data_IF_841528143976
#
_entry.id   IF_841528143976
#
_cell.length_a   1.000
_cell.length_b   1.000
_cell.length_c   1.000
_cell.angle_alpha   90.00
_cell.angle_beta   90.00
_cell.angle_gamma   90.00
#
_symmetry.space_group_name_H-M   'P 1'
#
loop_
_entity.id
_entity.type
_entity.pdbx_description
1 polymer ?
#
# COMPACT_ATOMS: atom_id res chain seq x y z
N UNK A 1 31.61 18.88 -2.82
CA UNK A 1 30.41 19.21 -4.11
C UNK A 1 29.78 18.28 -3.30
N UNK A 2 28.35 18.43 -2.85
CA UNK A 2 27.17 17.62 -2.41
C UNK A 2 27.00 17.21 -3.52
N UNK A 3 27.47 14.99 -3.20
CA UNK A 3 26.93 14.37 -4.64
C UNK A 3 25.58 14.23 -4.86
N UNK A 4 25.45 13.84 -6.15
CA UNK A 4 24.17 14.04 -7.03
C UNK A 4 23.38 13.34 -5.93
N UNK A 5 21.89 13.72 -5.94
CA UNK A 5 20.45 13.40 -4.81
C UNK A 5 19.92 12.37 -5.86
N UNK A 6 19.98 11.17 -4.83
CA UNK A 6 19.55 9.78 -5.01
C UNK A 6 17.94 10.04 -5.41
N UNK A 7 17.73 9.73 -6.75
CA UNK A 7 16.64 9.56 -7.56
C UNK A 7 15.13 8.65 -6.86
N UNK A 8 15.88 7.31 -6.20
CA UNK A 8 15.09 5.94 -5.94
C UNK A 8 15.26 6.43 -4.85
N UNK A 9 13.82 6.21 -4.01
CA UNK A 9 13.26 6.38 -2.69
C UNK A 9 13.14 5.04 -1.97
N UNK A 10 13.73 4.19 -1.46
CA UNK A 10 13.72 2.65 -1.38
C UNK A 10 13.24 3.17 0.75
N UNK A 11 12.62 4.19 0.67
CA UNK A 11 12.53 4.60 1.98
C UNK A 11 10.38 4.26 2.42
N UNK A 12 10.37 3.40 3.18
CA UNK A 12 9.09 2.85 3.34
C UNK A 12 7.49 4.41 3.83
N UNK A 13 6.86 4.04 2.46
CA UNK A 13 5.45 5.14 2.55
C UNK A 13 6.12 6.36 1.86
N UNK A 14 7.45 6.66 1.41
CA UNK A 14 7.64 7.08 0.52
C UNK A 14 7.01 7.35 -0.95
N UNK A 15 6.57 8.42 -1.64
CA UNK A 15 6.37 8.72 -3.12
C UNK A 15 7.40 8.30 -3.45
N UNK A 16 7.47 7.43 -4.49
CA UNK A 16 8.83 7.75 -6.07
C UNK A 16 8.59 8.61 -6.51
N UNK A 17 9.59 9.32 -7.16
CA UNK A 17 9.95 10.45 -8.04
C UNK A 17 8.78 10.20 -9.51
N UNK A 18 8.98 9.28 -10.23
CA UNK A 18 8.38 8.08 -11.18
C UNK A 18 7.40 7.36 -10.67
N UNK A 19 6.16 7.39 -10.81
CA UNK A 19 5.30 6.19 -10.40
C UNK A 19 5.22 5.26 -11.76
N UNK A 20 5.15 3.75 -11.27
CA UNK A 20 5.63 2.87 -12.64
C UNK A 20 4.09 2.34 -12.79
N UNK A 21 3.69 2.27 -13.96
CA UNK A 21 2.30 1.57 -14.03
C UNK A 21 1.06 1.92 -13.33
N UNK A 22 0.72 3.14 -12.96
CA UNK A 22 -0.47 3.32 -11.89
C UNK A 22 -1.22 4.81 -12.70
N UNK A 23 -0.78 5.00 -14.11
CA UNK A 23 -1.64 6.66 -14.45
C UNK A 23 -2.98 6.33 -15.05
N UNK A 24 -3.18 4.93 -15.25
CA UNK A 24 -4.78 4.27 -15.37
C UNK A 24 -5.52 4.95 -13.85
N UNK A 25 -5.00 4.23 -13.08
CA UNK A 25 -5.94 4.83 -11.57
C UNK A 25 -5.71 5.49 -11.24
N UNK A 26 -4.89 6.37 -11.36
CA UNK A 26 -4.49 7.89 -11.25
C UNK A 26 -5.34 8.99 -12.19
N UNK A 27 -5.34 8.40 -13.23
CA UNK A 27 -6.56 9.42 -13.73
C UNK A 27 -7.86 8.88 -13.27
N UNK A 28 -8.11 7.71 -13.55
CA UNK A 28 -9.64 7.18 -13.06
C UNK A 28 -10.01 7.75 -11.73
N UNK A 29 -9.34 8.10 -10.84
CA UNK A 29 -9.44 8.58 -9.15
C UNK A 29 -9.68 10.28 -9.87
N UNK A 30 -8.75 10.69 -10.73
CA UNK A 30 -8.94 12.11 -10.75
C UNK A 30 -10.14 12.66 -11.63
N UNK A 31 -10.62 11.63 -12.46
CA UNK A 31 -12.35 11.22 -13.05
C UNK A 31 -13.39 11.66 -12.51
N UNK A 32 -13.43 11.04 -10.72
CA UNK A 32 -14.26 10.63 -10.43
C UNK A 32 -14.19 11.94 -9.14
N UNK A 33 -13.19 12.55 -9.08
CA UNK A 33 -13.55 13.86 -8.50
C UNK A 33 -13.85 14.63 -8.74
N UNK A 34 -13.66 14.91 -9.92
CA UNK A 34 -13.94 16.40 -10.89
C UNK A 34 -15.66 15.90 -11.21
N UNK A 35 -15.95 14.97 -11.56
CA UNK A 35 -17.52 14.00 -11.97
C UNK A 35 -18.08 14.51 -11.19
N UNK A 36 -18.35 15.14 -9.63
CA UNK A 36 -19.43 15.81 -9.11
C UNK A 36 -19.74 14.36 -8.62
N UNK A 37 -21.11 14.33 -7.52
CA UNK A 37 -21.61 13.63 -6.50
C UNK A 37 -21.76 11.82 -7.49
N UNK A 38 -21.77 11.16 -6.78
CA UNK A 38 -22.47 9.65 -7.50
C UNK A 38 -21.43 9.40 -8.58
N UNK A 39 -20.69 10.05 -8.74
CA UNK A 39 -19.03 9.00 -9.59
C UNK A 39 -18.99 7.72 -8.61
N UNK A 40 -18.97 6.84 -9.74
CA UNK A 40 -18.28 5.27 -8.85
C UNK A 40 -16.85 5.48 -8.70
N UNK A 41 -16.36 5.98 -9.36
CA UNK A 41 -14.59 6.52 -8.83
C UNK A 41 -14.60 7.60 -7.63
N UNK A 42 -15.33 7.39 -6.81
CA UNK A 42 -14.95 8.36 -5.69
C UNK A 42 -14.95 7.05 -4.32
N UNK A 43 -15.36 6.47 -5.33
CA UNK A 43 -15.13 4.72 -3.78
C UNK A 43 -14.10 3.24 -4.29
N UNK A 44 -12.92 3.14 -4.02
CA UNK A 44 -11.96 2.76 -4.07
C UNK A 44 -11.32 1.70 -3.05
N UNK A 45 -11.33 0.65 -3.39
CA UNK A 45 -10.58 -0.26 -2.28
C UNK A 45 -9.34 -1.02 -3.19
N UNK A 46 -8.20 -0.97 -2.51
CA UNK A 46 -6.46 -1.18 -3.28
C UNK A 46 -6.52 -1.85 -2.40
N UNK A 47 -6.55 -3.51 -3.10
CA UNK A 47 -5.62 -4.66 -2.41
C UNK A 47 -4.58 -5.26 -3.62
N UNK A 48 -3.51 -5.95 -2.44
CA UNK A 48 -2.35 -6.54 -2.87
C UNK A 48 -1.59 -7.34 -1.88
N UNK A 49 -0.28 -7.37 -1.94
CA UNK A 49 0.63 -7.65 -1.48
C UNK A 49 1.73 -6.78 -0.25
N UNK A 50 2.18 -7.35 0.45
CA UNK A 50 3.11 -6.26 1.13
C UNK A 50 4.12 -5.56 -0.13
N UNK A 51 4.51 -4.13 0.15
CA UNK A 51 5.76 -3.24 -0.76
C UNK A 51 5.55 -3.20 -2.14
N UNK A 52 3.89 -3.41 -2.44
CA UNK A 52 3.41 -3.52 -3.91
C UNK A 52 2.73 -2.14 -4.23
N UNK A 53 2.95 -0.84 -3.34
CA UNK A 53 3.07 0.54 -3.99
C UNK A 53 1.33 0.50 -3.14
N UNK A 54 0.47 -0.29 -2.59
CA UNK A 54 -1.27 0.46 -1.86
C UNK A 54 -0.60 1.68 -0.95
N UNK A 55 -0.14 2.00 -0.04
CA UNK A 55 0.11 3.14 0.77
C UNK A 55 1.01 4.53 -0.55
N UNK A 56 1.55 3.78 -1.27
CA UNK A 56 1.89 4.82 -1.72
C UNK A 56 0.98 5.40 -2.77
N UNK A 57 0.35 4.34 -3.54
CA UNK A 57 -1.32 4.76 -4.22
C UNK A 57 -2.41 5.52 -3.69
N UNK A 58 -2.37 5.30 -2.53
CA UNK A 58 -3.30 5.74 -1.50
C UNK A 58 -2.84 7.79 -1.58
N UNK A 59 -1.12 7.44 -1.60
CA UNK A 59 -0.67 9.04 -1.22
C UNK A 59 -0.90 9.70 -2.23
N UNK A 60 -0.68 8.88 -3.86
CA UNK A 60 -1.26 10.15 -4.90
C UNK A 60 -2.42 10.41 -5.01
N UNK A 61 -3.36 9.77 -4.53
CA UNK A 61 -4.86 9.94 -4.50
C UNK A 61 -4.92 11.08 -3.53
N UNK A 62 -4.42 11.27 -2.51
CA UNK A 62 -4.49 11.87 -2.00
C UNK A 62 -3.67 13.89 -2.53
N UNK A 63 -2.92 13.55 -2.90
CA UNK A 63 -1.92 14.34 -3.76
C UNK A 63 -3.10 15.29 -4.74
N UNK A 64 -3.27 13.89 -5.67
CA UNK A 64 -4.11 14.18 -6.36
C UNK A 64 -5.66 15.22 -5.97
N UNK A 65 -6.15 14.38 -4.95
CA UNK A 65 -7.56 15.24 -4.11
C UNK A 65 -6.54 16.93 -3.84
N UNK A 66 -5.36 16.77 -3.00
CA UNK A 66 -5.12 18.48 -2.75
C UNK A 66 -5.14 19.18 -4.02
N UNK A 67 -4.16 19.08 -4.98
CA UNK A 67 -4.34 19.86 -6.45
C UNK A 67 -5.70 20.36 -6.58
N UNK A 68 -6.86 18.92 -6.58
CA UNK A 68 -7.82 19.88 -6.74
C UNK A 68 -8.95 20.62 -5.67
N UNK A 69 -8.25 20.88 -5.01
CA UNK A 69 -9.04 21.65 -4.03
C UNK A 69 -9.58 20.97 -2.38
N UNK A 70 -9.54 19.59 -2.50
CA UNK A 70 -10.36 18.75 -1.87
C UNK A 70 -9.40 19.11 -0.47
N UNK A 71 -10.46 18.10 0.88
CA UNK A 71 -9.91 18.12 2.28
C UNK A 71 -9.24 17.18 2.37
N UNK A 72 -8.39 16.17 3.13
CA UNK A 72 -8.36 14.94 2.70
C UNK A 72 -8.07 14.50 4.56
N UNK A 73 -8.32 13.50 4.49
CA UNK A 73 -8.39 12.88 5.98
C UNK A 73 -7.95 11.51 6.14
N UNK A 74 -6.96 11.04 7.20
CA UNK A 74 -6.52 9.95 7.53
C UNK A 74 -7.32 9.44 8.26
N UNK A 75 -8.18 7.93 8.12
CA UNK A 75 -8.20 7.05 9.35
C UNK A 75 -7.08 6.17 9.34
N UNK A 76 -6.90 5.66 10.73
CA UNK A 76 -5.66 5.19 11.00
C UNK A 76 -6.36 3.40 11.57
N UNK A 77 -6.08 2.65 10.83
CA UNK A 77 -6.88 1.54 10.98
C UNK A 77 -6.35 0.90 12.35
N UNK A 78 -6.82 1.16 13.68
CA UNK A 78 -7.19 0.04 14.71
C UNK A 78 -8.31 -0.22 15.54
N UNK A 79 -8.19 -1.00 16.55
CA UNK A 79 -9.66 -0.57 17.66
C UNK A 79 -10.28 0.62 17.79
N UNK A 80 -10.01 1.97 17.34
CA UNK A 80 -9.75 3.58 18.02
C UNK A 80 -10.28 3.94 16.76
N UNK A 81 -10.24 3.57 15.69
CA UNK A 81 -10.32 4.29 14.46
C UNK A 81 -11.29 5.36 14.56
N UNK A 82 -12.94 4.64 14.55
CA UNK A 82 -13.78 5.33 14.96
C UNK A 82 -14.09 6.56 15.86
N UNK A 83 -13.15 6.15 17.00
CA UNK A 83 -13.14 7.49 18.33
C UNK A 83 -11.92 8.50 17.59
N UNK A 84 -11.32 8.22 17.23
CA UNK A 84 -10.01 9.28 16.93
C UNK A 84 -10.81 9.88 15.81
N UNK A 85 -11.09 9.36 14.46
CA UNK A 85 -11.86 9.95 13.62
C UNK A 85 -12.79 11.36 13.87
N UNK A 86 -13.79 10.74 14.64
CA UNK A 86 -14.59 11.34 15.71
C UNK A 86 -14.38 12.50 16.54
N UNK A 87 -13.36 12.15 17.05
CA UNK A 87 -12.91 12.98 18.40
C UNK A 87 -11.66 13.65 18.39
N UNK A 88 -10.76 13.98 17.33
CA UNK A 88 -9.43 14.30 16.77
C UNK A 88 -9.45 14.38 15.53
N UNK A 89 -9.26 13.56 14.67
CA UNK A 89 -9.13 13.92 12.95
C UNK A 89 -10.08 14.93 12.77
N UNK A 90 -11.64 14.69 12.37
CA UNK A 90 -12.19 15.62 11.98
C UNK A 90 -12.61 17.17 12.90
N UNK A 91 -12.33 16.99 13.78
CA UNK A 91 -12.85 18.70 14.45
C UNK A 91 -11.11 19.14 14.12
N UNK A 92 -9.76 18.61 13.98
CA UNK A 92 -8.59 19.66 13.59
C UNK A 92 -8.89 19.80 12.12
N UNK A 93 -9.54 19.26 11.29
CA UNK A 93 -9.66 19.62 10.12
C UNK A 93 -10.70 20.91 9.84
N UNK A 94 -11.61 20.92 10.56
CA UNK A 94 -12.26 21.68 10.47
C UNK A 94 -12.10 23.34 11.15
N UNK A 95 -11.31 23.02 12.23
CA UNK A 95 -10.57 24.25 13.03
C UNK A 95 -9.31 25.06 11.79
N UNK A 96 -8.94 24.03 10.83
CA UNK A 96 -7.84 24.41 10.16
C UNK A 96 -8.47 25.06 8.68
N UNK A 97 -10.11 24.84 8.26
CA UNK A 97 -10.38 25.51 7.47
C UNK A 97 -11.37 27.13 8.31
N UNK A 98 -11.70 26.95 9.20
CA UNK A 98 -12.06 28.00 9.59
C UNK A 98 -10.88 28.89 9.80
N UNK A 99 -9.91 28.78 10.10
CA UNK A 99 -8.54 29.70 10.04
C UNK A 99 -8.52 29.70 8.99
N UNK A 100 -7.95 29.02 7.47
CA UNK A 100 -8.03 29.85 6.27
C UNK A 100 -8.97 30.95 6.13
N UNK A 101 -9.88 30.52 6.11
CA UNK A 101 -11.06 31.41 6.07
C UNK A 101 -11.11 32.79 6.01
N UNK A 102 -10.67 33.05 7.53
CA UNK A 102 -10.12 34.36 8.54
C UNK A 102 -8.98 35.00 7.51
N UNK A 103 -8.49 34.01 7.08
CA UNK A 103 -7.39 34.61 6.44
C UNK A 103 -7.40 35.61 4.64
N UNK A 104 -8.30 35.13 4.41
CA UNK A 104 -8.67 35.66 2.94
C UNK A 104 -8.39 34.30 2.00
N UNK A 105 -7.78 33.33 2.17
CA UNK A 105 -6.83 31.89 1.12
C UNK A 105 -7.70 31.35 0.82
N UNK A 106 -7.70 31.09 -0.64
CA UNK A 106 -8.79 29.89 -1.45
C UNK A 106 -7.56 28.44 -0.53
N UNK A 107 -8.47 27.51 -0.26
CA UNK A 107 -8.21 26.31 0.07
C UNK A 107 -7.43 25.88 -1.24
N UNK A 108 -6.39 25.40 -1.42
CA UNK A 108 -5.54 24.83 -2.39
C UNK A 108 -5.31 23.54 -2.48
N UNK A 109 -5.90 22.64 -1.31
CA UNK A 109 -5.36 21.37 -0.22
C UNK A 109 -4.81 21.20 0.29
N UNK A 110 -4.85 20.68 1.96
CA UNK A 110 -4.35 20.64 3.03
C UNK A 110 -4.81 19.12 3.28
N UNK A 111 -3.65 18.26 4.19
CA UNK A 111 -4.10 16.97 4.81
C UNK A 111 -3.75 17.18 6.62
N UNK A 112 -4.65 17.14 7.24
CA UNK A 112 -5.06 16.29 8.75
C UNK A 112 -4.31 15.06 9.23
N UNK A 113 -3.08 14.93 9.18
CA UNK A 113 -2.48 13.64 10.30
C UNK A 113 -2.68 13.75 11.53
N UNK A 114 -3.80 13.41 12.28
CA UNK A 114 -4.04 13.04 13.63
C UNK A 114 -2.48 12.86 14.47
N UNK A 115 -2.13 14.29 14.86
CA UNK A 115 -1.09 14.30 15.55
C UNK A 115 -1.55 14.06 17.48
N UNK A 116 -1.40 13.23 17.78
CA UNK A 116 -1.36 13.09 19.36
C UNK A 116 -2.30 13.46 20.35
N UNK A 117 -3.25 12.53 21.09
CA UNK A 117 -4.12 12.87 21.99
C UNK A 117 -3.65 14.17 22.28
N UNK A 118 -4.10 15.12 22.52
CA UNK A 118 -4.62 16.27 23.61
C UNK A 118 -6.37 15.43 24.31
N UNK A 119 -5.81 15.02 25.50
CA UNK A 119 -6.73 14.54 25.97
C UNK A 119 -7.46 15.61 26.66
N UNK A 120 -8.27 16.36 26.35
CA UNK A 120 -9.19 17.23 26.90
C UNK A 120 -9.97 16.83 27.41
N UNK A 121 -10.20 16.20 28.71
CA UNK A 121 -11.39 15.72 29.02
C UNK A 121 -12.13 17.10 29.60
N UNK A 122 -12.79 17.27 28.23
CA UNK A 122 -14.20 18.11 28.28
C UNK A 122 -15.04 17.30 29.30
N UNK A 123 -14.97 17.78 30.53
CA UNK A 123 -16.64 16.95 31.48
C UNK A 123 -17.71 18.41 30.43
N UNK A 124 -18.82 17.35 29.87
CA UNK A 124 -19.83 18.33 29.70
C UNK A 124 -20.61 17.03 29.18
N UNK A 125 -22.00 17.32 29.93
CA UNK A 125 -23.17 16.27 29.45
C UNK A 125 -23.89 15.96 28.58
N UNK A 126 -23.52 17.00 27.35
CA UNK A 126 -23.84 16.65 25.92
C UNK A 126 -23.43 15.40 25.28
N UNK A 127 -24.74 14.80 25.02
CA UNK A 127 -24.54 13.68 23.78
C UNK A 127 -23.21 13.71 22.79
N UNK A 128 -22.31 12.49 22.97
CA UNK A 128 -20.93 12.77 21.47
C UNK A 128 -22.08 12.51 20.22
N UNK A 129 -21.06 12.56 19.85
CA UNK A 129 -21.69 13.54 18.56
C UNK A 129 -21.43 12.52 17.84
N UNK A 130 -22.16 11.75 16.49
CA UNK A 130 -22.07 10.21 15.94
C UNK A 130 -21.05 10.47 15.22
N UNK A 131 -20.09 9.75 14.47
CA UNK A 131 -19.08 9.56 13.29
C UNK A 131 -19.81 10.20 11.98
N UNK A 132 -20.95 9.98 11.52
CA UNK A 132 -21.72 10.36 10.66
C UNK A 132 -21.85 12.22 10.68
N UNK A 133 -22.61 12.42 11.85
CA UNK A 133 -22.67 13.90 12.58
C UNK A 133 -21.43 14.87 11.73
N UNK A 134 -20.29 14.16 12.53
CA UNK A 134 -19.10 14.82 12.57
C UNK A 134 -18.66 15.01 10.89
N UNK A 135 -18.71 13.65 10.28
CA UNK A 135 -18.40 14.00 9.20
C UNK A 135 -19.00 15.19 7.78
N UNK A 136 -20.30 15.11 8.54
CA UNK A 136 -21.10 16.24 7.86
C UNK A 136 -21.14 17.51 8.40
N UNK A 137 -20.49 17.82 9.55
CA UNK A 137 -20.10 19.16 9.63
C UNK A 137 -19.17 19.25 8.76
N UNK A 138 -17.74 18.95 9.00
CA UNK A 138 -16.53 18.98 8.13
C UNK A 138 -16.86 19.32 6.44
N UNK A 139 -18.18 18.33 6.04
CA UNK A 139 -18.23 18.24 4.56
C UNK A 139 -19.51 19.91 4.68
N UNK A 140 -19.88 20.35 5.32
CA UNK A 140 -20.29 21.42 5.34
C UNK A 140 -19.54 22.70 5.12
N UNK A 141 -18.59 22.77 6.27
CA UNK A 141 -17.28 23.27 6.52
C UNK A 141 -16.41 23.65 5.25
N UNK A 142 -16.10 22.26 4.14
CA UNK A 142 -15.60 22.43 3.49
C UNK A 142 -16.49 23.04 1.80
N UNK A 143 -17.48 22.77 2.18
CA UNK A 143 -18.44 23.48 0.61
C UNK A 143 -18.75 24.68 0.97
N UNK A 144 -18.38 25.23 2.02
CA UNK A 144 -18.43 26.53 2.35
C UNK A 144 -16.71 27.07 1.10
N UNK A 145 -16.05 26.47 0.63
CA UNK A 145 -15.08 26.49 0.08
C UNK A 145 -14.94 26.11 -1.15
N UNK A 146 -16.16 25.69 -1.63
CA UNK A 146 -16.53 24.75 -2.84
C UNK A 146 -15.36 23.55 -2.97
N UNK A 147 -15.54 23.04 -1.72
CA UNK A 147 -15.19 21.64 -1.64
C UNK A 147 -15.12 20.62 -1.16
N UNK A 148 -14.85 19.29 -1.92
CA UNK A 148 -15.22 17.76 -1.06
C UNK A 148 -14.05 17.59 -0.29
N UNK A 149 -14.83 16.18 0.54
CA UNK A 149 -13.68 15.50 1.92
C UNK A 149 -13.42 14.19 1.03
N UNK A 150 -11.65 13.84 0.57
CA UNK A 150 -11.22 12.73 0.50
C UNK A 150 -11.08 11.68 2.02
N UNK A 151 -11.22 10.92 2.09
CA UNK A 151 -11.09 10.03 3.28
C UNK A 151 -10.26 9.00 2.91
N UNK A 152 -9.19 8.75 3.59
CA UNK A 152 -8.17 7.29 3.34
C UNK A 152 -7.85 6.27 4.06
N UNK A 153 -8.20 5.40 3.84
CA UNK A 153 -7.84 4.04 5.44
C UNK A 153 -6.92 2.84 4.88
N UNK A 154 -5.54 3.20 5.50
CA UNK A 154 -4.53 2.26 5.15
C UNK A 154 -4.26 1.18 5.67
N UNK A 155 -4.08 -0.09 5.73
CA UNK A 155 -4.05 -1.06 6.09
C UNK A 155 -5.04 -1.85 6.85
N UNK A 156 -6.50 -2.03 5.77
CA UNK A 156 -7.66 -1.89 6.26
C UNK A 156 -7.83 -3.67 7.50
N UNK A 157 -7.12 -4.41 7.22
CA UNK A 157 -6.93 -5.17 8.33
C UNK A 157 -6.58 -5.01 9.37
N UNK A 158 -6.15 -4.15 9.93
CA UNK A 158 -5.80 -4.03 11.23
C UNK A 158 -6.43 -3.26 12.14
N UNK A 159 -7.87 -2.91 11.35
CA UNK A 159 -8.82 -2.39 11.80
C UNK A 159 -10.10 -3.58 12.19
N UNK A 160 -11.10 -3.55 13.10
CA UNK A 160 -11.88 -4.70 13.32
C UNK A 160 -13.08 -4.17 11.77
N UNK A 161 -13.58 -5.25 11.72
CA UNK A 161 -14.75 -5.18 10.73
C UNK A 161 -15.88 -4.43 10.96
N UNK A 162 -16.02 -4.27 12.10
CA UNK A 162 -17.40 -3.36 13.10
C UNK A 162 -16.98 -2.30 12.96
N UNK A 163 -15.33 -1.66 13.48
CA UNK A 163 -15.18 -0.16 12.76
C UNK A 163 -15.01 0.21 11.50
N UNK A 164 -14.87 -0.79 10.55
CA UNK A 164 -14.72 0.00 9.03
C UNK A 164 -16.49 -0.37 8.45
N UNK A 165 -17.32 -1.16 9.01
CA UNK A 165 -19.20 -1.50 9.05
C UNK A 165 -19.53 0.27 9.48
N UNK A 166 -18.94 0.78 10.27
CA UNK A 166 -19.50 1.81 11.02
C UNK A 166 -18.76 3.05 9.85
N UNK A 167 -18.37 2.98 9.31
CA UNK A 167 -17.16 4.23 8.51
C UNK A 167 -18.00 4.12 7.31
N UNK A 168 -18.17 3.04 6.84
CA UNK A 168 -18.73 2.58 5.61
C UNK A 168 -20.30 2.82 5.50
N UNK A 169 -20.83 2.75 6.59
CA UNK A 169 -22.50 2.96 6.57
C UNK A 169 -22.54 4.41 7.17
N UNK A 170 -21.27 5.00 7.29
CA UNK A 170 -21.29 6.70 7.53
C UNK A 170 -21.22 7.33 6.30
N UNK A 171 -20.39 6.72 5.40
CA UNK A 171 -20.24 7.53 3.90
C UNK A 171 -21.12 6.89 3.00
N UNK A 172 -22.16 5.74 3.60
CA UNK A 172 -22.68 5.90 2.55
C UNK A 172 -24.45 6.68 2.67
N UNK A 173 -24.29 7.17 3.90
CA UNK A 173 -25.14 7.95 4.13
C UNK A 173 -25.46 9.06 3.77
N UNK A 174 -23.83 9.87 3.73
CA UNK A 174 -23.16 11.18 3.43
C UNK A 174 -23.50 11.17 1.37
N UNK A 175 -23.43 10.20 0.72
CA UNK A 175 -23.60 10.13 -0.39
C UNK A 175 -24.43 10.26 -0.72
N UNK A 176 -25.46 9.35 0.01
CA UNK A 176 -27.46 9.23 -0.45
C UNK A 176 -27.83 10.84 -0.13
N UNK A 177 -27.11 11.50 1.03
CA UNK A 177 -27.53 13.24 1.39
C UNK A 177 -26.68 14.13 0.25
N UNK A 178 -26.19 13.71 -0.74
CA UNK A 178 -25.57 14.28 -1.84
C UNK A 178 -24.27 15.03 -1.51
N UNK A 179 -23.52 15.07 -0.82
CA UNK A 179 -22.11 15.43 -0.28
C UNK A 179 -20.99 14.76 -1.43
N UNK A 180 -20.21 15.58 -1.36
CA UNK A 180 -18.93 15.47 -2.45
C UNK A 180 -18.10 15.10 -0.76
N UNK A 181 -18.22 13.30 -0.76
CA UNK A 181 -17.04 12.76 -0.13
C UNK A 181 -16.48 11.68 -1.25
N UNK A 182 -15.65 11.39 -1.07
CA UNK A 182 -14.36 10.67 -1.92
C UNK A 182 -13.91 9.75 -0.87
N UNK A 183 -13.85 8.10 -1.35
CA UNK A 183 -12.92 7.60 0.04
C UNK A 183 -11.98 6.22 -0.88
N UNK A 184 -11.23 6.15 -0.36
CA UNK A 184 -10.18 5.26 -0.88
C UNK A 184 -9.57 4.41 0.41
N UNK A 185 -9.28 2.92 -0.10
CA UNK A 185 -9.01 2.08 1.35
C UNK A 185 -8.05 0.79 0.76
N UNK A 186 -7.07 0.62 1.53
CA UNK A 186 -6.01 -0.16 1.11
C UNK A 186 -5.66 -1.05 2.28
N UNK A 187 -5.33 -2.54 1.60
CA UNK A 187 -4.88 -3.44 2.46
C UNK A 187 -4.40 -4.86 1.82
N UNK A 188 -4.08 -5.93 2.96
CA UNK A 188 -3.68 -7.08 2.27
C UNK A 188 -5.57 -7.75 1.25
N UNK A 189 -5.24 -8.72 0.50
CA UNK A 189 -5.83 -9.03 -0.03
C UNK A 189 -7.43 -9.83 0.19
N UNK A 190 -6.97 -10.36 1.30
CA UNK A 190 -8.07 -11.07 2.32
C UNK A 190 -8.80 -10.20 3.54
N UNK A 191 -7.81 -9.21 4.15
CA UNK A 191 -8.80 -8.35 4.62
C UNK A 191 -9.56 -7.11 4.04
N UNK A 192 -9.67 -6.90 2.27
CA UNK A 192 -10.15 -6.56 1.82
C UNK A 192 -11.72 -7.69 1.45
N UNK A 193 -11.36 -8.10 1.15
CA UNK A 193 -12.31 -9.64 1.03
C UNK A 193 -13.46 -9.71 2.04
N UNK A 194 -12.43 -9.82 3.12
CA UNK A 194 -13.31 -9.78 4.74
C UNK A 194 -14.48 -8.58 4.91
N UNK A 195 -13.86 -7.65 4.52
CA UNK A 195 -14.67 -6.51 4.74
C UNK A 195 -15.68 -6.44 3.70
N UNK A 196 -15.47 -6.96 2.19
CA UNK A 196 -16.44 -6.92 1.53
C UNK A 196 -17.67 -8.02 1.60
N UNK A 197 -17.66 -9.20 2.38
CA UNK A 197 -18.26 -10.03 2.65
C UNK A 197 -19.25 -10.15 3.80
N UNK A 198 -18.98 -8.95 5.01
CA UNK A 198 -19.63 -8.33 6.22
C UNK A 198 -21.13 -7.85 5.74
N UNK A 199 -21.88 -7.88 6.39
CA UNK A 199 -23.43 -7.24 5.99
C UNK A 199 -23.07 -5.99 6.34
N UNK A 200 -22.58 -5.38 6.65
CA UNK A 200 -22.92 -4.09 7.41
C UNK A 200 -22.28 -3.27 5.99
N UNK A 201 -21.50 -3.46 5.00
CA UNK A 201 -20.62 -3.43 3.90
C UNK A 201 -20.80 -3.34 2.54
N UNK A 202 -22.31 -3.60 2.39
CA UNK A 202 -22.85 -4.13 0.90
C UNK A 202 -22.74 -2.76 -0.23
N UNK A 203 -22.29 -1.67 0.42
CA UNK A 203 -22.38 -0.45 -0.15
C UNK A 203 -20.90 -0.37 -0.99
N UNK A 204 -19.74 -0.94 -0.22
CA UNK A 204 -18.69 -0.88 -0.92
C UNK A 204 -18.22 -2.12 -1.52
N UNK A 205 -18.83 -3.39 -1.51
CA UNK A 205 -19.05 -3.84 -2.93
C UNK A 205 -19.19 -2.93 -3.99
N UNK A 206 -20.03 -1.78 -4.36
CA UNK A 206 -19.73 -1.00 -5.39
C UNK A 206 -18.89 -0.22 -5.95
N UNK A 207 -17.67 -0.32 -4.73
CA UNK A 207 -16.10 0.63 -5.22
C UNK A 207 -15.80 -0.17 -6.36
N UNK A 208 -14.88 0.51 -6.84
CA UNK A 208 -13.88 0.27 -7.66
C UNK A 208 -12.85 -0.55 -6.83
N UNK A 209 -12.53 -1.76 -7.72
CA UNK A 209 -11.33 -2.53 -7.11
C UNK A 209 -9.95 -2.37 -7.91
N UNK A 210 -9.14 -2.06 -6.85
CA UNK A 210 -7.88 -2.32 -7.70
C UNK A 210 -6.63 -3.14 -6.99
N UNK A 211 -6.35 -4.13 -7.93
CA UNK A 211 -5.91 -5.02 -7.15
C UNK A 211 -4.54 -5.09 -7.67
N UNK A 212 -3.90 -4.63 -6.55
CA UNK A 212 -1.95 -4.69 -7.23
C UNK A 212 -1.32 -5.29 -7.50
N UNK A 213 -0.58 -5.69 -8.06
CA UNK A 213 0.51 -6.92 -8.75
C UNK A 213 1.96 -6.65 -8.66
N UNK A 214 2.43 -7.49 -9.54
CA UNK A 214 3.98 -6.96 -9.73
C UNK A 214 3.54 -6.40 -11.20
N UNK A 215 4.74 -5.69 -11.38
CA UNK A 215 5.11 -5.14 -12.63
C UNK A 215 5.66 -6.08 -13.71
N UNK A 216 5.44 -5.67 -14.80
CA UNK A 216 6.07 -6.31 -16.08
C UNK A 216 7.45 -5.99 -16.33
N UNK A 217 8.54 -6.63 -16.36
CA UNK A 217 9.69 -6.43 -16.98
C UNK A 217 10.00 -4.82 -17.97
N UNK A 218 9.25 -4.83 -18.49
CA UNK A 218 8.90 -3.60 -19.81
C UNK A 218 8.77 -2.57 -18.74
N UNK A 219 7.63 -2.43 -17.90
CA UNK A 219 7.74 -1.24 -17.09
C UNK A 219 8.64 -1.21 -16.09
N UNK A 220 9.02 -1.98 -15.30
CA UNK A 220 10.59 -2.00 -14.61
C UNK A 220 11.45 -1.09 -15.69
N UNK A 221 11.88 -1.79 -16.24
CA UNK A 221 13.41 -1.60 -17.14
C UNK A 221 13.22 -0.16 -17.54
N UNK A 222 11.90 0.33 -17.91
CA UNK A 222 11.32 1.72 -18.37
C UNK A 222 11.85 3.08 -17.34
N UNK A 223 10.53 2.63 -16.16
CA UNK A 223 11.32 3.40 -15.24
C UNK A 223 12.22 2.95 -14.23
N UNK A 224 13.35 2.38 -14.23
CA UNK A 224 14.70 2.29 -14.15
C UNK A 224 15.24 3.07 -14.79
N UNK A 225 15.67 3.70 -16.08
CA UNK A 225 16.09 3.84 -17.16
C UNK A 225 15.33 5.59 -17.09
N UNK A 226 13.97 5.84 -16.60
CA UNK A 226 13.52 7.23 -17.16
C UNK A 226 14.09 8.01 -15.75
N UNK A 227 13.98 7.07 -14.55
CA UNK A 227 14.25 8.00 -13.41
C UNK A 227 15.32 7.79 -13.17
N UNK A 228 16.19 7.20 -13.93
CA UNK A 228 17.36 7.47 -13.61
C UNK A 228 18.29 8.80 -14.48
N UNK A 229 17.67 8.37 -15.69
CA UNK A 229 18.51 9.54 -17.01
C UNK A 229 18.08 10.64 -16.38
N UNK A 230 16.27 11.06 -15.95
CA UNK A 230 16.12 12.15 -15.62
C UNK A 230 16.81 13.35 -14.60
N UNK A 231 17.68 12.30 -13.54
CA UNK A 231 18.73 12.37 -12.79
C UNK A 231 20.02 12.98 -13.42
N UNK A 232 19.94 12.79 -14.54
CA UNK A 232 21.72 12.79 -15.33
C UNK A 232 22.61 11.60 -15.06
N UNK A 233 21.76 10.69 -14.59
CA UNK A 233 22.38 8.92 -14.68
C UNK A 233 21.98 7.79 -15.11
N UNK A 234 22.32 7.73 -16.51
CA UNK A 234 21.51 6.30 -17.05
C UNK A 234 21.84 5.56 -16.74
N UNK A 235 21.60 3.87 -16.89
CA UNK A 235 21.92 2.69 -16.97
C UNK A 235 22.15 2.58 -18.24
N UNK A 236 23.69 1.95 -18.42
CA UNK A 236 24.36 1.07 -19.45
C UNK A 236 22.77 -0.21 -19.87
N UNK A 237 22.65 -1.17 -20.78
CA UNK A 237 21.71 -1.82 -21.85
C UNK A 237 21.92 -3.01 -20.74
N UNK A 238 23.23 -3.25 -20.65
CA UNK A 238 23.22 -4.66 -20.11
C UNK A 238 23.32 -4.60 -18.55
N UNK A 239 23.47 -3.60 -17.98
CA UNK A 239 23.13 -2.78 -16.35
C UNK A 239 21.48 -2.88 -16.18
N UNK A 240 20.65 -2.61 -17.28
CA UNK A 240 19.85 -2.32 -16.91
C UNK A 240 19.00 -3.66 -16.78
N UNK A 241 19.31 -4.31 -17.91
CA UNK A 241 18.50 -5.93 -17.93
C UNK A 241 19.02 -6.62 -16.52
N UNK A 242 19.94 -6.60 -15.98
CA UNK A 242 20.44 -7.09 -15.03
C UNK A 242 19.53 -6.71 -13.57
N UNK A 243 19.47 -5.42 -13.79
CA UNK A 243 18.88 -4.74 -12.51
C UNK A 243 17.13 -4.83 -12.57
N UNK A 244 16.59 -5.16 -13.92
CA UNK A 244 15.41 -5.23 -14.13
C UNK A 244 15.16 -6.80 -13.38
N UNK A 245 15.90 -7.90 -13.64
CA UNK A 245 15.84 -9.11 -13.53
C UNK A 245 16.32 -9.20 -11.66
N UNK A 246 16.75 -7.91 -11.40
CA UNK A 246 16.80 -8.23 -9.41
C UNK A 246 15.93 -7.96 -9.08
N UNK A 247 14.85 -6.74 -9.71
CA UNK A 247 13.69 -6.44 -8.82
C UNK A 247 12.21 -7.46 -8.93
N UNK A 248 12.53 -8.27 -10.11
CA UNK A 248 11.41 -9.54 -9.87
C UNK A 248 10.09 -8.85 -9.99
N UNK A 249 9.81 -7.82 -10.97
CA UNK A 249 8.52 -7.01 -11.06
C UNK A 249 7.67 -6.19 -9.83
N UNK A 250 8.61 -6.39 -8.58
CA UNK A 250 8.40 -5.64 -7.42
C UNK A 250 8.35 -4.27 -6.69
N UNK A 251 7.83 -3.35 -6.69
CA UNK A 251 7.99 -2.17 -6.70
C UNK A 251 8.48 -1.51 -6.08
N UNK A 252 8.83 -1.87 -4.34
CA UNK A 252 9.73 -1.75 -3.69
C UNK A 252 11.28 -2.17 -4.10
N UNK A 253 11.21 -3.43 -4.34
CA UNK A 253 12.81 -3.38 -4.77
C UNK A 253 13.08 -2.58 -6.22
N UNK A 254 12.44 -2.26 -7.18
CA UNK A 254 12.49 -1.53 -8.49
C UNK A 254 13.63 0.03 -7.59
N UNK A 255 12.50 0.51 -6.45
CA UNK A 255 13.19 1.66 -5.93
C UNK A 255 14.86 1.24 -4.89
N UNK A 256 14.70 0.27 -4.66
CA UNK A 256 16.00 -0.31 -4.07
C UNK A 256 16.79 -0.80 -4.48
N UNK A 257 16.85 -1.32 -5.61
CA UNK A 257 18.10 -2.20 -6.60
C UNK A 257 18.44 -0.61 -6.98
N UNK A 258 17.51 0.14 -8.05
CA UNK A 258 17.78 1.67 -8.59
C UNK A 258 18.47 2.44 -7.63
N UNK A 259 17.94 2.78 -6.12
CA UNK A 259 19.29 3.19 -5.40
C UNK A 259 20.70 3.20 -4.83
N UNK A 260 20.38 1.56 -5.20
CA UNK A 260 21.96 1.25 -4.67
C UNK A 260 22.50 1.11 -5.67
N UNK A 261 22.33 0.63 -6.98
CA UNK A 261 23.09 0.74 -7.93
C UNK A 261 23.31 2.57 -8.59
N UNK A 262 22.62 2.96 -8.36
CA UNK A 262 23.05 4.65 -8.55
C UNK A 262 23.87 5.00 -7.36
N UNK A 263 23.65 4.66 -6.61
CA UNK A 263 24.53 5.04 -5.29
C UNK A 263 26.56 4.50 -5.45
N UNK A 264 26.09 2.77 -5.90
CA UNK A 264 27.53 2.50 -6.42
C UNK A 264 27.90 3.51 -7.35
N UNK A 265 27.48 3.86 -8.50
CA UNK A 265 27.93 5.02 -9.34
C UNK A 265 28.41 5.98 -8.95
N UNK A 266 27.49 6.68 -8.35
CA UNK A 266 27.67 7.87 -7.51
C UNK A 266 29.52 7.59 -7.01
N UNK A 267 29.74 6.57 -6.23
CA UNK A 267 30.78 6.79 -5.05
C UNK A 267 31.97 6.43 -5.89
N UNK A 268 31.66 5.44 -7.23
CA UNK A 268 32.68 5.18 -8.29
C UNK A 268 32.81 6.86 -9.02
N UNK A 269 32.07 7.75 -8.71
CA UNK A 269 32.32 8.68 -9.82
C UNK A 269 32.00 8.46 -11.13
N UNK A 270 31.81 7.63 -11.54
CA UNK A 270 31.39 7.16 -13.09
C UNK A 270 30.10 8.33 -13.89
N UNK A 271 29.51 8.28 -14.81
CA UNK A 271 28.51 8.98 -15.29
C UNK A 271 27.30 8.52 -15.72
N UNK A 272 27.48 6.79 -15.96
CA UNK A 272 26.71 5.54 -16.05
C UNK A 272 26.75 4.74 -14.90
N UNK A 273 25.50 4.04 -15.22
CA UNK A 273 24.95 2.97 -13.75
C UNK A 273 25.52 1.68 -14.86
N UNK A 274 26.86 0.92 -14.81
CA UNK A 274 27.73 0.05 -15.29
C UNK A 274 26.82 -1.23 -14.38
N UNK A 275 27.33 -2.31 -15.20
CA UNK A 275 27.01 -4.05 -14.95
C UNK A 275 27.68 -4.13 -13.82
N UNK A 276 29.14 -3.71 -13.85
CA UNK A 276 29.46 -4.44 -12.06
C UNK A 276 29.13 -3.54 -10.89
N UNK A 277 28.19 -2.70 -11.32
CA UNK A 277 27.79 -1.71 -9.72
C UNK A 277 26.41 -2.32 -9.81
N UNK A 278 25.60 -3.06 -10.41
CA UNK A 278 24.41 -4.11 -10.15
C UNK A 278 24.58 -5.31 -9.90
N UNK A 279 25.91 -6.12 -10.12
CA UNK A 279 26.53 -7.29 -9.83
C UNK A 279 26.72 -7.34 -8.46
N UNK A 280 27.27 -5.85 -8.23
CA UNK A 280 27.91 -5.79 -6.63
C UNK A 280 27.04 -5.83 -5.52
N UNK A 281 25.93 -5.14 -6.08
CA UNK A 281 24.85 -5.43 -5.04
C UNK A 281 24.07 -6.29 -4.99
N UNK A 282 23.72 -6.99 -6.16
CA UNK A 282 23.01 -8.69 -6.10
C UNK A 282 23.37 -9.17 -5.05
N UNK A 283 24.04 -9.99 -4.51
CA UNK A 283 24.02 -10.50 -3.47
C UNK A 283 23.67 -9.72 -2.02
N UNK A 284 23.18 -8.43 -2.31
CA UNK A 284 22.66 -7.71 -0.85
C UNK A 284 21.15 -7.91 -0.81
N UNK A 285 20.63 -7.95 -2.17
CA UNK A 285 18.85 -7.53 -2.30
C UNK A 285 18.48 -8.75 -1.24
N UNK A 286 18.40 -10.05 -1.19
CA UNK A 286 18.11 -10.98 -0.24
C UNK A 286 17.84 -10.79 1.01
N UNK A 287 19.30 -10.24 1.53
CA UNK A 287 19.24 -10.03 3.24
C UNK A 287 18.59 -8.09 3.46
N UNK A 288 18.49 -7.43 2.17
CA UNK A 288 17.86 -6.23 2.67
C UNK A 288 16.27 -6.82 2.71
N UNK A 289 15.79 -7.75 2.05
CA UNK A 289 14.41 -8.17 1.84
C UNK A 289 14.03 -8.79 2.85
N UNK A 290 14.97 -9.58 3.06
CA UNK A 290 15.07 -10.29 4.60
C UNK A 290 14.33 -9.20 6.24
N UNK A 291 15.29 -8.24 6.00
CA UNK A 291 15.24 -7.32 7.11
C UNK A 291 13.99 -6.61 7.22
N UNK A 292 13.55 -5.90 5.97
CA UNK A 292 12.85 -4.60 5.62
C UNK A 292 11.34 -5.67 5.08
N UNK A 293 11.16 -6.94 4.70
CA UNK A 293 9.90 -7.12 4.01
C UNK A 293 9.76 -8.40 4.88
N UNK A 294 10.72 -9.68 4.99
CA UNK A 294 10.22 -10.70 5.32
C UNK A 294 9.62 -10.92 6.71
N UNK A 295 11.22 -10.56 7.50
CA UNK A 295 11.11 -10.41 9.05
C UNK A 295 9.85 -10.08 9.14
N UNK A 296 8.96 -8.93 8.82
CA UNK A 296 7.64 -8.14 9.52
C UNK A 296 6.86 -9.23 8.46
N UNK A 297 6.71 -9.69 8.19
CA UNK A 297 5.48 -10.55 6.84
C UNK A 297 5.32 -11.99 7.78
N UNK A 298 6.63 -12.47 8.23
CA UNK A 298 6.88 -13.76 9.18
C UNK A 298 6.66 -13.65 10.64
N UNK A 299 6.46 -12.56 10.81
CA UNK A 299 6.23 -12.11 12.77
C UNK A 299 5.25 -12.25 12.75
N UNK A 300 5.08 -12.96 13.80
CA UNK A 300 3.63 -13.89 14.31
C UNK A 300 3.27 -15.46 13.52
N UNK A 301 3.88 -15.38 12.92
CA UNK A 301 3.24 -16.99 11.77
C UNK A 301 4.03 -18.00 12.50
N UNK A 302 2.62 -18.88 13.06
CA UNK A 302 2.89 -19.90 13.94
C UNK A 302 3.56 -20.95 13.10
N UNK A 303 4.22 -21.63 14.36
CA UNK A 303 4.96 -23.02 13.68
C UNK A 303 4.70 -23.98 12.62
N UNK A 304 3.50 -24.28 12.62
CA UNK A 304 2.76 -25.04 11.40
C UNK A 304 2.72 -24.48 10.18
N UNK A 305 2.53 -22.96 10.20
CA UNK A 305 2.90 -21.90 8.96
C UNK A 305 3.96 -22.05 8.38
N UNK A 306 5.07 -21.88 9.82
CA UNK A 306 5.95 -22.03 9.29
C UNK A 306 6.69 -22.49 8.60
N UNK A 307 6.80 -24.07 9.57
CA UNK A 307 7.19 -25.59 8.29
C UNK A 307 6.49 -25.52 7.40
N UNK A 308 5.40 -25.15 6.72
CA UNK A 308 5.04 -25.01 5.43
C UNK A 308 5.86 -24.46 4.59
N UNK A 309 5.97 -23.03 4.91
CA UNK A 309 7.33 -22.05 4.37
C UNK A 309 8.43 -22.73 3.88
N UNK A 310 8.88 -23.40 4.78
CA UNK A 310 10.42 -23.62 5.00
C UNK A 310 10.36 -25.09 4.15
N UNK A 311 9.19 -25.80 3.80
CA UNK A 311 9.09 -26.95 2.94
C UNK A 311 8.96 -26.33 2.04
N UNK A 312 8.52 -25.47 1.29
CA UNK A 312 8.17 -25.00 0.10
C UNK A 312 9.57 -24.28 -0.44
N UNK A 313 10.48 -23.68 0.29
CA UNK A 313 11.66 -23.16 0.53
C UNK A 313 12.61 -24.26 -0.30
N UNK A 314 12.58 -25.51 0.23
CA UNK A 314 13.78 -26.63 -0.14
C UNK A 314 13.42 -27.01 -1.09
N UNK A 315 11.47 -26.92 -1.51
CA UNK A 315 11.37 -27.89 -2.66
C UNK A 315 11.28 -26.76 -3.88
N UNK A 316 11.50 -25.55 -4.33
CA UNK A 316 11.76 -24.74 -5.26
C UNK A 316 12.83 -24.77 -5.80
N UNK A 317 14.18 -25.46 -5.32
CA UNK A 317 15.20 -26.02 -5.83
C UNK A 317 14.81 -27.00 -7.43
N UNK A 318 13.87 -28.24 -6.77
CA UNK A 318 13.88 -29.16 -7.85
C UNK A 318 12.35 -28.54 -8.55
N UNK A 319 11.49 -28.42 -8.37
CA UNK A 319 10.14 -28.00 -8.37
C UNK A 319 9.66 -26.80 -9.37
N UNK A 320 11.07 -25.75 -8.83
CA UNK A 320 11.11 -24.07 -9.53
C UNK A 320 9.88 -23.88 -8.71
N UNK A 321 9.35 -22.35 -9.40
CA UNK A 321 8.86 -21.42 -8.54
C UNK A 321 7.11 -21.58 -8.50
N UNK A 322 6.20 -22.81 -8.78
CA UNK A 322 5.29 -23.89 -8.71
C UNK A 322 5.34 -25.05 -8.32
N UNK A 323 5.07 -24.73 -6.86
CA UNK A 323 5.29 -26.30 -5.60
C UNK A 323 4.52 -26.76 -5.47
N UNK A 324 4.30 -28.58 -6.05
CA UNK A 324 3.33 -28.97 -5.72
C UNK A 324 3.23 -29.14 -4.49
N UNK A 325 1.33 -28.91 -3.93
CA UNK A 325 0.82 -29.15 -2.78
C UNK A 325 1.20 -30.65 -2.04
N UNK A 326 1.20 -31.19 -2.48
CA UNK A 326 1.38 -32.74 -2.52
C UNK A 326 2.89 -33.05 -2.03
N UNK A 327 3.78 -32.42 -2.75
CA UNK A 327 4.98 -32.95 -2.45
C UNK A 327 5.43 -31.88 -1.03
N UNK A 328 5.16 -30.69 -0.49
CA UNK A 328 4.63 -30.22 0.46
C UNK A 328 4.58 -31.33 1.74
N UNK A 329 3.41 -31.92 1.48
CA UNK A 329 2.99 -33.03 2.09
C UNK A 329 3.80 -34.02 2.72
N UNK A 330 4.24 -34.39 1.57
CA UNK A 330 5.25 -35.31 1.86
C UNK A 330 6.33 -35.08 2.30
N UNK A 331 6.94 -33.82 2.29
CA UNK A 331 8.33 -33.67 2.86
C UNK A 331 8.29 -33.15 4.39
N UNK A 332 6.73 -32.79 4.61
CA UNK A 332 6.00 -32.90 5.90
C UNK A 332 5.70 -34.01 6.68
N UNK A 333 5.73 -34.80 5.83
CA UNK A 333 5.59 -35.84 6.43
C UNK A 333 3.70 -36.18 7.26
N UNK A 334 3.01 -35.50 6.35
CA UNK A 334 1.63 -35.16 6.37
C UNK A 334 0.95 -35.99 5.60
N UNK A 335 -0.68 -36.01 5.64
CA UNK A 335 -1.42 -36.04 4.54
C UNK A 335 -1.87 -34.62 3.79
N UNK A 336 -1.94 -34.34 2.51
CA UNK A 336 -2.85 -33.23 2.02
C UNK A 336 -4.04 -32.46 2.70
N UNK A 337 -4.68 -32.83 3.51
CA UNK A 337 -5.25 -32.60 4.63
C UNK A 337 -5.05 -31.85 5.65
N UNK A 338 -3.85 -32.65 6.45
CA UNK A 338 -3.73 -32.17 7.03
C UNK A 338 -2.62 -30.77 7.33
N UNK A 339 -2.53 -30.55 5.85
CA UNK A 339 -1.82 -29.05 5.70
C UNK A 339 -2.76 -27.76 5.34
N UNK A 340 -3.90 -28.41 5.22
CA UNK A 340 -5.18 -27.07 4.06
C UNK A 340 -5.21 -26.53 5.10
N UNK A 341 -5.12 -26.39 6.48
CA UNK A 341 -5.60 -25.08 7.12
C UNK A 341 -4.60 -24.60 7.67
N UNK A 342 -2.97 -24.73 7.49
CA UNK A 342 -1.95 -23.52 7.58
C UNK A 342 -1.95 -23.23 6.26
N UNK A 343 -2.20 -23.82 4.98
CA UNK A 343 -2.13 -23.15 3.48
C UNK A 343 -2.73 -22.42 3.00
N UNK A 344 -4.17 -22.51 4.01
CA UNK A 344 -5.70 -21.31 3.99
C UNK A 344 -4.75 -20.07 4.40
N UNK A 345 -4.59 -20.01 6.08
CA UNK A 345 -4.01 -19.16 6.92
C UNK A 345 -2.93 -18.59 6.04
N UNK A 346 -1.61 -19.26 5.37
CA UNK A 346 -1.00 -18.72 4.74
C UNK A 346 -1.21 -17.69 3.07
N UNK A 347 -2.51 -18.05 2.64
CA UNK A 347 -3.46 -17.16 1.78
C UNK A 347 -4.02 -15.85 2.64
N UNK A 348 -4.27 -16.52 3.37
CA UNK A 348 -4.82 -15.36 4.32
C UNK A 348 -3.83 -14.27 4.38
N UNK A 349 -2.47 -14.28 4.51
CA UNK A 349 -1.54 -13.23 4.94
C UNK A 349 -0.70 -12.99 3.74
N UNK A 350 -1.21 -13.26 2.29
CA UNK A 350 -0.70 -13.06 1.34
C UNK A 350 0.69 -13.53 0.99
N UNK A 351 1.45 -14.30 1.95
CA UNK A 351 2.53 -15.06 1.81
C UNK A 351 2.97 -15.92 0.95
N UNK A 352 1.58 -16.95 -0.06
CA UNK A 352 1.19 -17.39 -0.73
C UNK A 352 0.64 -17.41 -1.50
N UNK A 353 0.46 -17.84 -2.95
CA UNK A 353 -0.57 -18.04 -4.07
C UNK A 353 -0.23 -19.16 -4.96
N UNK A 354 -1.52 -19.57 -5.54
CA UNK A 354 -1.97 -20.70 -6.37
C UNK A 354 -2.48 -20.26 -7.86
N UNK A 355 -1.65 -19.82 -9.21
CA UNK A 355 -1.39 -19.99 -9.94
C UNK A 355 -2.21 -21.14 -10.58
N UNK A 356 -2.52 -22.42 -10.61
CA UNK A 356 -2.03 -23.55 -10.79
C UNK A 356 -2.88 -25.00 -9.99
N UNK A 357 -3.91 -25.45 -10.38
CA UNK A 357 -4.76 -26.39 -9.43
C UNK A 357 -3.67 -27.19 -8.87
N UNK A 358 -3.62 -27.48 -7.82
CA UNK A 358 -2.21 -28.27 -6.54
C UNK A 358 -1.23 -27.59 -6.51
N UNK A 359 -0.90 -26.57 -7.42
CA UNK A 359 0.54 -25.98 -7.06
C UNK A 359 0.79 -24.53 -5.70
N UNK A 360 1.40 -24.04 -5.06
CA UNK A 360 1.31 -23.18 -4.49
C UNK A 360 2.90 -22.16 -4.76
N UNK A 361 3.02 -20.97 -4.62
CA UNK A 361 4.22 -20.42 -5.21
C UNK A 361 4.33 -19.14 -3.96
N UNK A 362 5.55 -18.48 -3.79
CA UNK A 362 5.58 -17.57 -3.05
C UNK A 362 5.09 -16.28 -3.75
N UNK A 363 3.73 -15.71 -3.12
CA UNK A 363 3.92 -14.02 -2.98
C UNK A 363 4.98 -12.69 -2.93
N UNK A 364 5.94 -13.09 -1.65
CA UNK A 364 7.11 -12.41 -1.68
C UNK A 364 8.16 -12.79 -2.54
N UNK A 365 8.94 -11.24 -3.31
CA UNK A 365 10.18 -11.93 -4.05
C UNK A 365 11.47 -12.45 -2.84
N UNK A 366 12.39 -13.19 -3.17
CA UNK A 366 13.36 -13.93 -2.33
C UNK A 366 12.72 -14.21 -1.05
N UNK A 367 11.94 -14.95 -0.89
CA UNK A 367 11.22 -15.37 0.62
C UNK A 367 12.20 -16.81 0.87
N UNK A 368 11.73 -17.68 -0.84
CA UNK A 368 12.41 -18.95 -0.56
C UNK A 368 14.09 -19.35 -0.21
N UNK A 369 14.57 -17.96 -0.68
CA UNK A 369 16.03 -17.58 -0.30
C UNK A 369 16.47 -17.31 0.58
N UNK A 370 15.45 -16.61 1.20
CA UNK A 370 15.48 -15.94 2.88
C UNK A 370 15.54 -16.69 3.98
N UNK A 371 14.08 -17.86 3.56
CA UNK A 371 13.91 -19.30 4.43
C UNK A 371 14.63 -20.32 4.53
N UNK A 372 16.08 -20.73 3.73
CA UNK A 372 17.18 -21.43 3.23
C UNK A 372 18.08 -21.12 4.49
N UNK A 373 18.03 -19.69 4.55
CA UNK A 373 19.13 -19.04 5.28
C UNK A 373 20.45 -18.76 4.05
N UNK A 374 20.05 -18.45 2.99
CA UNK A 374 20.93 -18.64 1.90
C UNK A 374 21.17 -16.80 1.48
N UNK A 375 20.49 -15.96 2.44
CA UNK A 375 20.48 -14.27 2.53
C UNK A 375 22.12 -14.32 3.25
N UNK A 376 22.99 -13.44 3.12
CA UNK A 376 23.86 -13.44 4.08
C UNK A 376 23.26 -12.46 4.98
N UNK A 377 23.96 -13.02 6.68
CA UNK A 377 23.41 -12.25 7.88
C UNK A 377 24.39 -11.09 7.83
#
# INVERSE_FOLDING_TARGET
MIPDKNPFRPSFGASPVQLAGREFEISSFNYGLVGGVGSMQRALLVSGTRGVGKTVLLNEFEESAHRLGWVVIRAYADAQMVAQLRDSTIPEAIEELDYTEKKGRKITGFSVAGVGSVTTQLTHNQAQPSLVSRLRSLLKAARAHDAGVLLTVDEVQAASVDELAQLATAIQDLIRDEYDIAFAAAGLTFGVEELLEHEGTTFLRRAQRLDLGLLDDATVAETLHSTATAAGRGFAERALEEATALVQGYPYLLQLVGALAWTCAVLEGTETIEERHVSSIAREIPAHMGNQVHKIALKNVPDAQRAFLNAMAELETDHGTDIPTGAIATSLGKSPNAISMARKLLFERDLIASRRYGTVHFLLPYLGEYLRGQAPR
#
